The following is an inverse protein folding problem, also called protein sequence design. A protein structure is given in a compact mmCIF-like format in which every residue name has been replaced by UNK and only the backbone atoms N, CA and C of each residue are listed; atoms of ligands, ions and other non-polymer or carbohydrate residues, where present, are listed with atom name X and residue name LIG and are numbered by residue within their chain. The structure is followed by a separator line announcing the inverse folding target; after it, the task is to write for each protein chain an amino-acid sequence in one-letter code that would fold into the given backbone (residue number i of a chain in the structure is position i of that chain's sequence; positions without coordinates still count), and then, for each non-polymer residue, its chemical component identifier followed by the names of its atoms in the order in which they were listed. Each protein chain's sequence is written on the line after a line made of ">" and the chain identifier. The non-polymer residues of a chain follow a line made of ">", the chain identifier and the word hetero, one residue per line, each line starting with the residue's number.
data_IF_494521904061
#
_entry.id   IF_494521904061
#
_cell.length_a   1.000
_cell.length_b   1.000
_cell.length_c   1.000
_cell.angle_alpha   90.00
_cell.angle_beta   90.00
_cell.angle_gamma   90.00
#
_symmetry.space_group_name_H-M   'P 1'
#
loop_
_entity.id
_entity.type
_entity.pdbx_description
1 polymer ?
#
# COMPACT_ATOMS: atom_id res chain seq x y z
N UNK A 1 -3.69 -14.18 -14.76
CA UNK A 1 -4.09 -12.41 -14.68
C UNK A 1 -5.54 -12.83 -13.69
N UNK A 2 -5.89 -11.94 -13.33
CA UNK A 2 -7.16 -11.63 -12.83
C UNK A 2 -7.83 -10.10 -13.20
N UNK A 3 -8.94 -10.29 -13.36
CA UNK A 3 -9.13 -8.83 -13.11
C UNK A 3 -9.91 -8.20 -11.79
N UNK A 4 -9.61 -7.06 -11.27
CA UNK A 4 -10.11 -6.58 -10.22
C UNK A 4 -10.87 -5.00 -10.44
N UNK A 5 -11.99 -5.01 -9.88
CA UNK A 5 -12.36 -3.32 -9.44
C UNK A 5 -12.30 -2.31 -8.55
N UNK A 6 -12.01 -1.41 -8.48
CA UNK A 6 -11.65 -0.77 -7.82
C UNK A 6 -12.60 0.35 -6.89
N UNK A 7 -13.70 -0.65 -5.69
CA UNK A 7 -14.56 -0.05 -5.29
C UNK A 7 -14.91 1.59 -4.41
N UNK A 8 -13.11 2.47 -3.97
CA UNK A 8 -12.86 3.08 -3.12
C UNK A 8 -11.44 3.77 -3.56
N UNK A 9 -11.82 5.17 -2.69
CA UNK A 9 -10.90 6.59 -3.45
C UNK A 9 -9.55 6.46 -3.13
N UNK A 10 -9.49 5.21 -2.12
CA UNK A 10 -7.86 5.51 -1.18
C UNK A 10 -6.23 5.22 -2.27
N UNK A 11 -7.13 4.86 -3.51
CA UNK A 11 -5.82 5.16 -4.51
C UNK A 11 -5.60 6.33 -5.54
N UNK A 12 -6.31 7.49 -5.31
CA UNK A 12 -6.20 8.66 -5.96
C UNK A 12 -5.20 8.87 -5.41
N UNK A 13 -4.98 9.77 -6.58
CA UNK A 13 -4.89 10.18 -7.99
C UNK A 13 -4.74 8.86 -9.01
N UNK A 14 -3.92 7.80 -8.43
CA UNK A 14 -3.25 6.35 -9.37
C UNK A 14 -4.33 5.96 -9.93
N UNK A 15 -5.36 5.52 -9.16
CA UNK A 15 -6.19 4.42 -9.59
C UNK A 15 -7.53 5.37 -8.65
N UNK A 16 -8.37 5.78 -9.21
CA UNK A 16 -10.20 6.05 -9.51
C UNK A 16 -11.29 5.08 -8.96
N UNK A 17 -11.71 5.15 -8.16
CA UNK A 17 -13.49 4.22 -8.34
C UNK A 17 -13.69 4.40 -9.67
N UNK A 18 -13.95 3.07 -9.56
CA UNK A 18 -14.64 2.72 -11.51
C UNK A 18 -13.99 2.02 -11.90
N UNK A 19 -12.58 2.08 -11.58
CA UNK A 19 -11.24 2.06 -12.25
C UNK A 19 -11.29 0.11 -12.67
N UNK A 20 -10.93 -0.89 -13.75
CA UNK A 20 -10.33 -2.54 -13.64
C UNK A 20 -9.28 -2.17 -13.67
N UNK A 21 -8.52 -2.94 -12.93
CA UNK A 21 -7.12 -3.63 -13.00
C UNK A 21 -7.12 -5.38 -13.64
N UNK A 22 -5.91 -5.33 -14.08
CA UNK A 22 -5.46 -6.92 -14.12
C UNK A 22 -3.95 -6.95 -12.88
N UNK A 23 -4.30 -7.95 -12.67
CA UNK A 23 -3.62 -8.47 -11.28
C UNK A 23 -2.81 -9.79 -12.27
N UNK A 24 -1.19 -9.80 -11.71
CA UNK A 24 -0.73 -11.04 -11.84
C UNK A 24 -0.64 -11.62 -10.49
N UNK A 25 -1.31 -12.59 -10.03
CA UNK A 25 -1.19 -13.98 -9.53
C UNK A 25 0.11 -14.61 -8.98
N UNK A 26 1.25 -14.90 -10.04
CA UNK A 26 2.08 -15.73 -10.47
C UNK A 26 3.51 -14.69 -9.65
N UNK A 27 3.57 -13.13 -9.98
CA UNK A 27 4.32 -12.52 -10.01
C UNK A 27 5.07 -13.14 -8.45
N UNK A 28 4.96 -12.80 -7.02
CA UNK A 28 5.15 -13.30 -6.00
C UNK A 28 5.95 -14.98 -5.23
N UNK A 29 5.63 -15.77 -6.56
CA UNK A 29 5.94 -16.49 -6.84
C UNK A 29 7.37 -16.83 -7.12
N UNK A 30 7.64 -15.83 -8.06
CA UNK A 30 9.19 -15.67 -9.06
C UNK A 30 10.08 -15.18 -8.69
N UNK A 31 9.56 -13.86 -7.85
CA UNK A 31 10.47 -12.45 -7.04
C UNK A 31 10.01 -12.36 -6.14
N UNK A 32 10.38 -11.66 -5.53
CA UNK A 32 10.49 -10.82 -4.12
C UNK A 32 9.65 -9.47 -4.34
N UNK A 33 8.70 -9.51 -3.15
CA UNK A 33 7.68 -8.15 -3.31
C UNK A 33 8.63 -6.79 -3.18
N UNK A 34 8.42 -5.72 -4.14
CA UNK A 34 9.69 -4.36 -4.15
C UNK A 34 8.88 -3.43 -3.67
N UNK A 35 9.22 -2.62 -2.80
CA UNK A 35 8.96 -1.07 -2.57
C UNK A 35 7.86 -0.33 -3.89
N UNK A 36 6.71 0.14 -3.89
CA UNK A 36 6.69 0.69 -4.70
C UNK A 36 5.18 0.50 -5.34
N UNK A 37 5.29 -1.54 -5.37
CA UNK A 37 4.71 -1.98 -6.14
C UNK A 37 2.87 -2.53 -5.77
N UNK A 38 2.09 -1.69 -6.73
CA UNK A 38 0.98 -1.79 -6.47
C UNK A 38 0.19 -3.27 -6.17
N UNK A 39 -0.06 -4.02 -4.69
CA UNK A 39 -0.76 -5.10 -4.72
C UNK A 39 -2.21 -5.45 -4.10
N UNK A 40 -2.78 -6.33 -4.26
CA UNK A 40 -4.43 -6.76 -3.70
C UNK A 40 -3.34 -7.85 -3.11
N UNK A 41 -4.36 -7.44 -1.65
CA UNK A 41 -3.96 -8.73 -0.59
C UNK A 41 -5.20 -8.34 0.10
N UNK A 42 -5.66 -9.58 0.61
CA UNK A 42 -6.25 -9.55 1.69
C UNK A 42 -6.71 -9.46 2.85
N UNK A 43 -7.89 -8.34 3.44
CA UNK A 43 -7.42 -7.03 4.45
C UNK A 43 -7.51 -8.17 5.87
N UNK A 44 -6.46 -7.47 6.32
CA UNK A 44 -6.41 -7.93 8.02
C UNK A 44 -7.96 -8.35 9.04
N UNK A 45 -7.25 -9.50 9.83
CA UNK A 45 -8.73 -9.45 10.60
C UNK A 45 -8.64 -7.92 11.46
N UNK A 46 -10.13 -7.49 11.58
CA UNK A 46 -10.00 -6.08 12.44
C UNK A 46 -9.80 -5.00 11.75
N UNK A 47 -9.42 -4.94 10.67
CA UNK A 47 -9.12 -3.65 9.95
C UNK A 47 -10.42 -2.91 9.32
N UNK A 48 -11.50 -3.45 9.75
CA UNK A 48 -13.06 -2.63 10.22
C UNK A 48 -12.95 -2.10 8.10
N UNK A 49 -12.75 -3.08 7.70
CA UNK A 49 -13.04 -3.06 5.82
C UNK A 49 -14.16 -3.58 5.11
N UNK A 50 -14.54 -4.52 6.45
CA UNK A 50 -15.79 -5.34 6.00
C UNK A 50 -15.16 -6.69 5.12
N UNK A 51 -14.09 -7.19 5.58
CA UNK A 51 -13.26 -8.52 4.60
C UNK A 51 -13.38 -8.73 3.30
N UNK A 52 -13.36 -7.03 2.83
CA UNK A 52 -12.57 -7.18 0.90
C UNK A 52 -11.09 -7.04 1.01
N UNK A 53 -11.31 -7.75 0.06
CA UNK A 53 -9.63 -7.58 -0.90
C UNK A 53 -9.70 -5.99 -0.69
N UNK A 54 -8.33 -5.23 -0.12
CA UNK A 54 -7.72 -4.52 -0.48
C UNK A 54 -6.68 -4.07 -1.76
N UNK A 55 -6.64 -3.06 -2.19
CA UNK A 55 -5.13 -2.56 -3.19
C UNK A 55 -4.97 -1.07 -2.53
N UNK A 56 -3.46 -1.88 -2.05
CA UNK A 56 -2.72 -0.78 -1.58
C UNK A 56 -0.55 -0.38 -2.90
N UNK A 57 -0.28 0.42 -1.86
CA UNK A 57 1.12 0.51 -2.79
C UNK A 57 2.17 -0.05 -1.56
N UNK A 58 3.27 -0.67 -1.76
CA UNK A 58 4.43 -1.01 -1.01
C UNK A 58 5.03 -0.06 -0.64
N UNK A 59 4.92 -0.08 0.64
CA UNK A 59 6.36 1.48 1.29
C UNK A 59 7.46 1.07 2.04
N UNK A 60 7.03 0.37 2.95
CA UNK A 60 8.02 -0.35 4.00
C UNK A 60 8.07 -2.16 3.52
N UNK A 61 9.81 -2.26 3.51
CA UNK A 61 9.47 -3.75 3.30
C UNK A 61 10.18 -4.24 4.74
N UNK A 62 10.65 -5.78 5.06
CA UNK A 62 10.86 -6.38 5.62
C UNK A 62 12.30 -5.77 6.46
N UNK A 63 11.93 -5.48 7.86
CA UNK A 63 12.96 -5.25 8.70
C UNK A 63 13.63 -3.71 8.70
N UNK A 64 12.27 -2.63 7.83
CA UNK A 64 12.74 -1.02 7.64
C UNK A 64 11.58 -0.71 9.09
N UNK A 65 12.03 0.64 8.45
CA UNK A 65 11.75 1.77 10.01
C UNK A 65 10.85 2.57 9.02
N UNK A 66 9.35 2.70 8.86
CA UNK A 66 8.76 3.62 8.02
C UNK A 66 8.19 4.65 9.74
N UNK A 67 8.37 5.99 8.73
CA UNK A 67 8.18 7.22 9.99
C UNK A 67 7.34 8.06 8.43
N UNK A 68 6.76 9.11 9.27
CA UNK A 68 6.48 10.22 8.40
C UNK A 68 7.09 11.32 9.66
N UNK A 69 8.08 12.23 8.77
CA UNK A 69 8.10 14.01 9.40
C UNK A 69 7.88 14.59 8.56
N UNK A 70 7.05 15.61 8.80
CA UNK A 70 6.88 16.70 7.64
C UNK A 70 6.28 16.71 6.25
N UNK A 71 5.76 16.31 6.61
CA UNK A 71 4.42 15.50 5.61
C UNK A 71 5.67 14.89 4.41
N UNK A 72 6.41 14.14 5.16
CA UNK A 72 7.26 12.90 4.11
C UNK A 72 7.54 11.70 4.60
N UNK A 73 7.65 10.54 4.20
CA UNK A 73 8.18 9.00 4.56
C UNK A 73 9.85 9.55 5.12
N UNK A 74 9.88 8.56 5.85
CA UNK A 74 11.23 8.16 5.91
C UNK A 74 11.10 7.04 5.65
N UNK A 75 12.15 6.08 5.54
CA UNK A 75 12.65 4.89 5.74
C UNK A 75 14.04 4.32 6.08
N UNK A 76 13.90 3.86 7.14
CA UNK A 76 15.01 3.83 7.65
C UNK A 76 15.86 5.06 8.16
N UNK A 77 15.49 6.16 8.68
CA UNK A 77 15.88 7.53 8.14
C UNK A 77 16.47 8.40 6.58
N UNK A 78 16.39 7.40 5.68
CA UNK A 78 16.27 7.71 4.21
C UNK A 78 15.15 8.54 3.76
N UNK A 79 15.21 9.78 3.12
CA UNK A 79 13.91 10.43 2.59
C UNK A 79 13.27 9.36 1.40
N UNK A 80 11.75 9.22 1.42
CA UNK A 80 11.34 8.34 0.28
C UNK A 80 11.38 8.83 -0.51
N UNK A 81 11.43 9.10 -1.94
CA UNK A 81 10.63 9.89 -3.21
C UNK A 81 10.10 9.05 -3.42
N UNK A 82 8.46 9.78 -3.69
CA UNK A 82 7.34 9.48 -3.88
C UNK A 82 6.30 10.32 -5.33
N UNK A 83 7.09 9.98 -6.23
CA UNK A 83 6.77 11.13 -7.81
C UNK A 83 5.40 10.17 -8.24
N UNK A 84 4.73 9.29 -7.58
CA UNK A 84 3.39 9.13 -7.90
C UNK A 84 2.18 9.98 -7.13
N UNK A 85 2.99 10.81 -5.81
CA UNK A 85 1.88 11.41 -5.18
C UNK A 85 2.00 12.89 -5.47
N UNK A 86 0.52 13.99 -5.74
CA UNK A 86 0.38 14.84 -6.22
C UNK A 86 1.60 15.63 -5.22
N UNK A 87 1.81 16.69 -5.94
CA UNK A 87 2.69 17.72 -5.40
C UNK A 87 2.59 17.78 -3.94
N UNK A 88 1.21 18.31 -3.51
CA UNK A 88 0.84 19.35 -2.58
C UNK A 88 0.09 18.37 -1.61
N UNK A 89 0.01 16.60 -1.72
CA UNK A 89 -0.45 15.97 -0.70
C UNK A 89 0.71 15.35 -0.19
N UNK A 90 0.70 15.85 0.95
CA UNK A 90 1.72 14.98 2.30
C UNK A 90 1.12 14.07 2.86
N UNK A 91 2.27 13.47 3.98
CA UNK A 91 1.27 12.51 4.80
C UNK A 91 1.50 12.86 5.98
N UNK A 92 0.70 13.08 6.62
CA UNK A 92 0.49 13.36 8.18
C UNK A 92 1.26 12.41 9.30
N UNK A 93 1.74 12.68 10.42
CA UNK A 93 2.58 11.80 11.64
C UNK A 93 1.42 11.03 11.73
N UNK A 94 2.08 9.73 11.97
CA UNK A 94 0.85 8.77 12.44
C UNK A 94 1.60 7.94 13.67
N UNK A 95 0.24 8.29 14.80
CA UNK A 95 0.41 7.64 15.95
C UNK A 95 1.28 5.80 16.20
N UNK A 96 0.86 5.72 17.24
CA UNK A 96 1.36 4.09 17.00
C UNK A 96 0.08 3.54 16.58
N UNK A 97 1.57 2.34 15.86
CA UNK A 97 1.01 1.72 14.70
C UNK A 97 0.99 -0.14 15.27
N UNK A 98 -0.27 -0.73 15.24
CA UNK A 98 -0.19 -2.09 15.56
C UNK A 98 0.87 -2.95 14.84
N UNK A 99 0.74 -4.33 15.85
CA UNK A 99 2.02 -5.39 15.36
C UNK A 99 3.26 -5.10 14.71
N UNK A 100 3.66 -3.62 14.88
CA UNK A 100 5.39 -3.27 14.33
C UNK A 100 5.99 -4.38 15.49
N UNK A 101 7.21 -4.43 14.67
CA UNK A 101 7.86 -5.12 15.56
C UNK A 101 8.97 -4.34 16.65
N UNK A 102 8.70 -3.37 16.85
CA UNK A 102 9.33 -2.87 17.94
C UNK A 102 7.83 -1.41 18.11
N UNK A 103 7.49 -1.25 19.79
CA UNK A 103 6.85 -0.38 19.65
C UNK A 103 7.07 0.80 19.96
N UNK A 104 6.73 2.28 18.95
CA UNK A 104 6.99 3.34 19.34
C UNK A 104 5.84 4.10 18.37
N UNK A 105 5.89 5.23 18.95
CA UNK A 105 4.85 6.35 18.67
C UNK A 105 5.32 7.29 17.28
N UNK A 106 4.90 7.32 16.21
CA UNK A 106 5.05 8.18 14.99
C UNK A 106 5.87 6.88 14.27
N UNK A 107 6.02 5.64 14.08
CA UNK A 107 6.95 5.08 13.50
C UNK A 107 6.52 3.47 13.51
N UNK A 108 7.52 2.70 12.44
CA UNK A 108 6.61 1.11 12.75
C UNK A 108 7.94 0.49 12.11
N UNK A 109 9.07 -0.55 12.74
CA UNK A 109 9.25 -1.26 12.44
C UNK A 109 8.54 -2.65 11.55
N UNK A 110 8.94 -3.03 10.47
CA UNK A 110 8.12 -4.10 9.51
C UNK A 110 8.67 -5.11 10.07
N UNK A 111 7.99 -6.23 10.77
CA UNK A 111 8.45 -7.36 10.77
C UNK A 111 8.79 -8.41 9.73
N UNK A 112 9.60 -9.34 10.07
CA UNK A 112 9.96 -10.25 8.90
C UNK A 112 9.16 -11.29 8.40
N UNK A 113 8.50 -11.19 7.12
CA UNK A 113 7.65 -11.75 6.21
C UNK A 113 6.53 -10.20 6.11
N UNK A 114 6.79 -9.47 6.59
CA UNK A 114 5.43 -8.31 6.04
C UNK A 114 5.68 -7.20 5.50
N UNK A 115 4.93 -6.63 5.13
CA UNK A 115 5.12 -5.38 4.60
C UNK A 115 4.38 -3.97 4.98
N UNK A 116 4.91 -2.89 5.06
CA UNK A 116 4.12 -1.57 5.29
C UNK A 116 3.60 -1.10 4.05
N UNK A 117 2.15 -0.95 4.19
CA UNK A 117 1.82 -0.74 2.63
C UNK A 117 0.47 0.61 2.72
N UNK A 118 0.43 1.98 2.17
CA UNK A 118 -0.68 2.69 2.54
C UNK A 118 -0.70 3.42 0.76
N UNK A 119 -2.27 3.16 0.80
CA UNK A 119 -3.27 4.17 0.23
C UNK A 119 -2.48 5.23 -0.96
N UNK A 120 -2.24 5.81 -1.87
CA UNK A 120 -2.16 7.20 -2.49
C UNK A 120 -2.50 8.17 -2.14
N UNK A 121 -3.81 7.73 -1.60
CA UNK A 121 -4.95 9.19 -1.36
C UNK A 121 -4.49 9.23 0.27
N UNK A 122 -3.78 9.90 0.77
CA UNK A 122 -3.28 9.91 1.76
C UNK A 122 -4.03 10.45 3.37
N UNK A 123 -4.78 11.19 2.85
CA UNK A 123 -5.58 11.87 3.54
C UNK A 123 -7.01 11.09 3.97
N UNK A 124 -6.90 10.14 2.97
CA UNK A 124 -8.19 9.06 2.77
C UNK A 124 -8.10 8.03 2.46
N UNK A 125 -7.44 6.87 3.37
CA UNK A 125 -7.19 5.30 3.09
C UNK A 125 -6.99 4.80 4.35
N UNK A 126 -7.38 3.62 4.47
CA UNK A 126 -7.47 2.82 5.63
C UNK A 126 -6.07 1.76 5.62
N UNK A 127 -5.20 1.86 5.74
CA UNK A 127 -4.29 1.00 5.22
C UNK A 127 -3.21 0.69 6.65
N UNK A 128 -2.00 0.42 6.42
CA UNK A 128 -0.75 -0.44 7.55
C UNK A 128 -0.73 0.77 8.59
N UNK A 129 -0.97 2.17 8.25
CA UNK A 129 -0.88 3.57 9.20
C UNK A 129 -1.88 2.92 10.59
N UNK A 130 -3.13 2.36 10.00
CA UNK A 130 -3.97 1.73 11.40
C UNK A 130 -4.02 0.13 11.63
N UNK A 131 -3.81 -0.64 10.76
CA UNK A 131 -4.32 -2.10 10.85
C UNK A 131 -3.12 -2.49 11.27
N UNK A 132 -1.58 -1.92 10.95
CA UNK A 132 0.17 -2.27 11.02
C UNK A 132 0.36 -2.94 9.83
N UNK A 133 2.06 -3.59 9.92
CA UNK A 133 1.91 -4.72 8.81
C UNK A 133 1.73 -5.98 8.05
N UNK A 134 1.58 -5.95 6.59
CA UNK A 134 0.82 -6.94 6.22
C UNK A 134 1.36 -8.16 6.18
N UNK A 135 1.00 -9.29 6.34
CA UNK A 135 1.69 -10.79 5.79
C UNK A 135 2.47 -10.69 4.41
N UNK A 136 2.89 -10.79 4.18
CA UNK A 136 3.66 -11.45 2.99
C UNK A 136 2.71 -12.11 1.81
N UNK A 137 2.43 -13.65 2.51
CA UNK A 137 1.67 -14.44 2.07
C UNK A 137 -0.27 -14.35 2.20
N UNK A 138 -0.46 -12.97 2.34
CA UNK A 138 -1.96 -12.50 2.25
C UNK A 138 -1.85 -12.01 0.72
N UNK A 139 -0.82 -11.56 0.12
CA UNK A 139 -0.88 -10.66 -0.80
C UNK A 139 -1.30 -11.88 -2.08
N UNK A 140 -2.19 -11.39 -2.74
CA UNK A 140 -3.17 -12.30 -3.68
C UNK A 140 -2.34 -12.11 -5.16
N UNK A 141 -1.49 -10.31 -5.55
CA UNK A 141 -0.94 -10.67 -6.84
C UNK A 141 -0.73 -9.01 -6.36
N UNK A 142 0.07 -8.88 -7.91
CA UNK A 142 0.54 -7.53 -8.01
C UNK A 142 -0.32 -6.89 -9.19
N UNK A 143 -0.99 -5.41 -9.39
CA UNK A 143 -1.45 -4.94 -10.25
C UNK A 143 -0.47 -4.45 -11.14
N UNK A 144 -0.36 -4.83 -12.81
CA UNK A 144 0.15 -4.32 -13.37
C UNK A 144 -0.27 -3.23 -14.55
N UNK A 145 -1.10 -3.27 -15.15
CA UNK A 145 -2.10 -2.43 -15.97
C UNK A 145 -4.01 -1.49 -15.60
N UNK A 146 -3.91 -0.81 -15.93
CA UNK A 146 -5.46 -0.62 -15.60
C UNK A 146 -6.19 -0.60 -17.10
N UNK A 147 -6.99 -1.36 -16.77
CA UNK A 147 -7.70 -1.86 -18.56
C UNK A 147 -9.12 -1.22 -18.64
N UNK A 148 -9.76 -0.47 -17.33
CA UNK A 148 -10.84 0.29 -17.78
C UNK A 148 -10.74 1.71 -16.90
N UNK A 149 -11.73 3.14 -17.26
CA UNK A 149 -12.23 3.16 -18.52
C UNK A 149 -10.80 2.97 -19.68
N UNK A 150 -11.38 1.98 -20.86
CA UNK A 150 -10.49 1.97 -22.35
C UNK A 150 -9.68 3.47 -22.66
N UNK A 151 -9.63 4.96 -22.37
CA UNK A 151 -9.61 5.60 -22.77
C UNK A 151 -8.32 6.40 -21.95
N UNK A 152 -8.25 5.28 -20.95
CA UNK A 152 -7.08 5.31 -19.58
C UNK A 152 -6.50 4.02 -19.57
N UNK A 153 -6.00 3.35 -20.57
CA UNK A 153 -5.35 2.22 -20.57
C UNK A 153 -3.53 2.72 -20.18
N UNK A 154 -3.41 2.20 -19.29
CA UNK A 154 -2.22 2.29 -18.56
C UNK A 154 -1.71 1.40 -17.71
N UNK A 155 -0.34 1.58 -17.80
CA UNK A 155 0.99 0.64 -17.08
C UNK A 155 1.18 1.15 -15.46
N UNK A 156 0.76 0.39 -14.74
CA UNK A 156 0.87 0.54 -13.23
C UNK A 156 2.26 0.21 -12.85
#
# INVERSE_FOLDING_TARGET
>A
FQAFYIPSPSMEPTLWSGDRILVNKVSYRLHDVNRGDLVVFRAPPGSNTGGEDLIKRVIGLPGERVTAQDGRLLISGGLLIEPYLPFQEGTADFGTVPWCAEPEVGACTVPDGHVFMMGDNRSNSRDSRFFGPVPIESIIGRAFVRVWPLGALDRL
#
